data_IF_149535550343
#
_entry.id   IF_149535550343
#
_cell.length_a   1.000
_cell.length_b   1.000
_cell.length_c   1.000
_cell.angle_alpha   90.00
_cell.angle_beta   90.00
_cell.angle_gamma   90.00
#
_symmetry.space_group_name_H-M   'P 1'
#
loop_
_entity.id
_entity.type
_entity.pdbx_description
1 polymer ?
#
# COMPACT_ATOMS: atom_id res chain seq x y z
N UNK A 1 -19.24 13.83 2.90
CA UNK A 1 -18.39 13.33 4.49
C UNK A 1 -16.97 13.40 4.19
N UNK A 2 -16.10 13.36 5.06
CA UNK A 2 -14.72 13.81 5.98
C UNK A 2 -13.88 12.64 5.32
N UNK A 3 -12.96 13.18 4.07
CA UNK A 3 -11.42 12.13 4.14
C UNK A 3 -11.47 11.52 5.54
N UNK A 4 -11.32 10.48 5.87
CA UNK A 4 -11.04 9.84 7.18
C UNK A 4 -9.62 9.35 6.91
N UNK A 5 -8.19 9.59 7.64
CA UNK A 5 -6.91 9.10 7.98
C UNK A 5 -7.47 8.06 9.09
N UNK A 6 -6.65 6.60 9.11
CA UNK A 6 -6.67 5.73 10.21
C UNK A 6 -5.22 5.77 10.67
N UNK A 7 -4.90 5.86 11.93
CA UNK A 7 -3.63 5.71 12.31
C UNK A 7 -3.39 4.40 13.33
N UNK A 8 -2.88 3.09 12.52
CA UNK A 8 -2.38 1.74 13.12
C UNK A 8 -1.37 1.94 13.98
N UNK A 9 -1.11 1.69 15.09
CA UNK A 9 -0.08 1.19 16.03
C UNK A 9 -0.09 -0.08 16.03
N UNK A 10 1.40 -0.16 16.59
CA UNK A 10 2.09 -0.93 16.58
C UNK A 10 2.90 -1.70 18.28
N UNK A 11 2.16 -2.27 18.94
CA UNK A 11 2.30 -2.29 20.28
C UNK A 11 4.11 -2.75 20.47
N UNK A 12 4.36 -4.23 19.72
CA UNK A 12 6.04 -4.52 19.76
C UNK A 12 6.77 -3.06 19.51
N UNK A 13 6.46 -2.37 19.08
CA UNK A 13 7.13 -1.48 18.39
C UNK A 13 6.74 -0.13 18.47
N UNK A 14 7.19 0.62 20.02
CA UNK A 14 6.68 1.46 20.52
C UNK A 14 7.03 2.55 19.77
N UNK A 15 6.54 3.67 19.11
CA UNK A 15 7.31 4.90 18.56
C UNK A 15 7.33 4.58 16.97
N UNK A 16 6.46 3.61 16.30
CA UNK A 16 5.84 2.82 15.33
C UNK A 16 4.84 3.21 15.17
N UNK A 17 4.28 4.04 13.71
CA UNK A 17 2.96 4.23 13.86
C UNK A 17 2.15 4.46 12.27
N UNK A 18 1.62 3.37 11.86
CA UNK A 18 1.20 3.57 10.73
C UNK A 18 -0.22 4.63 9.97
N UNK A 19 -0.40 5.78 10.15
CA UNK A 19 -1.42 6.59 8.82
C UNK A 19 -1.68 5.72 7.85
N UNK A 20 -2.97 5.77 7.71
CA UNK A 20 -3.65 5.46 6.10
C UNK A 20 -4.91 6.42 5.94
N UNK A 21 -5.17 5.96 4.09
CA UNK A 21 -6.14 7.26 3.84
C UNK A 21 -6.71 6.56 2.89
N UNK A 22 -7.96 6.86 1.99
CA UNK A 22 -8.57 6.29 0.68
C UNK A 22 -8.68 7.26 0.26
N UNK A 23 -8.00 7.28 -1.34
CA UNK A 23 -8.29 8.29 -2.08
C UNK A 23 -9.09 7.84 -3.45
N UNK A 24 -9.90 8.32 -4.29
CA UNK A 24 -10.68 8.41 -5.48
C UNK A 24 -10.37 9.34 -6.45
N UNK A 25 -10.85 8.90 -7.55
CA UNK A 25 -10.26 9.65 -9.09
C UNK A 25 -9.14 10.45 -8.99
N UNK A 26 -7.92 9.39 -8.83
CA UNK A 26 -6.43 9.73 -9.56
C UNK A 26 -5.91 9.84 -10.15
N UNK A 27 -5.47 11.87 -10.51
CA UNK A 27 -5.08 11.64 -12.18
C UNK A 27 -3.93 11.33 -12.06
N UNK A 28 -2.96 11.48 -11.10
CA UNK A 28 -1.70 11.42 -11.55
C UNK A 28 -0.70 10.08 -11.15
N UNK A 29 -1.45 8.86 -11.62
CA UNK A 29 -0.63 7.62 -11.04
C UNK A 29 0.33 7.41 -11.80
N UNK A 30 0.69 7.63 -13.44
CA UNK A 30 2.00 7.77 -13.83
C UNK A 30 2.65 8.39 -13.32
N UNK A 31 2.89 9.73 -12.69
CA UNK A 31 3.47 10.80 -12.73
C UNK A 31 4.15 9.93 -10.89
N UNK A 32 3.45 9.33 -9.88
CA UNK A 32 3.38 8.67 -8.60
C UNK A 32 4.37 7.85 -8.86
N UNK A 33 4.02 6.69 -10.21
CA UNK A 33 4.78 5.48 -10.75
C UNK A 33 6.36 5.72 -10.69
N UNK A 34 6.51 7.12 -11.74
CA UNK A 34 7.75 7.68 -11.80
C UNK A 34 8.50 8.01 -10.90
N UNK A 35 7.90 8.49 -10.03
CA UNK A 35 8.70 9.41 -9.20
C UNK A 35 8.97 8.46 -7.47
N UNK A 36 8.12 7.29 -7.84
CA UNK A 36 8.85 5.36 -6.81
C UNK A 36 10.31 5.59 -7.57
N UNK A 37 9.90 4.79 -8.25
CA UNK A 37 11.05 4.53 -9.20
C UNK A 37 12.31 5.13 -9.48
N UNK A 38 12.08 6.71 -9.29
CA UNK A 38 13.37 7.52 -9.20
C UNK A 38 13.73 8.06 -7.66
N UNK A 39 12.91 7.29 -7.09
CA UNK A 39 13.15 7.55 -5.31
C UNK A 39 13.00 9.18 -4.68
N UNK A 40 11.81 10.02 -5.89
CA UNK A 40 12.08 11.13 -5.37
C UNK A 40 10.81 12.17 -5.18
N UNK A 41 10.09 11.18 -4.68
CA UNK A 41 9.17 11.37 -4.01
C UNK A 41 8.83 11.81 -2.23
N UNK A 42 8.47 12.95 -2.60
CA UNK A 42 8.56 14.29 -1.10
C UNK A 42 6.83 14.13 -0.39
N UNK A 43 6.96 13.35 0.95
CA UNK A 43 7.60 12.54 1.15
C UNK A 43 7.91 11.30 0.34
N UNK A 44 8.73 9.76 0.40
CA UNK A 44 8.96 9.38 -0.48
C UNK A 44 7.75 8.14 -0.04
N UNK A 45 7.59 7.31 -0.96
CA UNK A 45 6.76 6.06 -0.70
C UNK A 45 6.43 4.63 -1.01
N UNK A 46 6.08 3.89 -0.61
CA UNK A 46 5.16 2.62 -0.75
C UNK A 46 3.81 2.79 -1.69
N UNK A 47 3.68 3.57 -2.68
CA UNK A 47 2.46 3.05 -3.40
C UNK A 47 2.01 1.76 -3.69
N UNK A 48 0.91 1.75 -2.99
CA UNK A 48 0.44 0.07 -2.95
C UNK A 48 -1.10 0.13 -4.45
N UNK A 49 -1.25 -0.97 -4.54
CA UNK A 49 -2.68 -1.23 -5.20
C UNK A 49 -4.18 -1.60 -4.26
N UNK A 50 -5.09 -1.16 -4.29
CA UNK A 50 -6.26 -1.17 -3.46
C UNK A 50 -7.25 -2.53 -3.55
N UNK A 51 -7.30 -2.48 -4.88
CA UNK A 51 -7.59 -4.07 -5.75
C UNK A 51 -6.94 -5.26 -4.57
N UNK A 52 -5.61 -4.77 -4.34
CA UNK A 52 -4.69 -5.89 -3.91
C UNK A 52 -4.69 -6.30 -2.36
N UNK A 53 -5.68 -4.79 -1.35
CA UNK A 53 -5.48 -4.74 -0.06
C UNK A 53 -6.73 -5.59 0.01
N UNK A 54 -7.44 -6.98 0.71
CA UNK A 54 -8.70 -7.22 1.23
C UNK A 54 -9.63 -6.42 2.16
N UNK A 55 -8.14 -6.04 3.11
CA UNK A 55 -9.05 -5.47 4.43
C UNK A 55 -7.87 -4.29 5.17
N UNK A 56 -8.01 -3.63 6.29
CA UNK A 56 -7.01 -3.27 7.03
C UNK A 56 -6.14 -3.28 7.94
N UNK A 57 -6.61 -4.86 8.10
CA UNK A 57 -5.89 -6.21 9.35
C UNK A 57 -4.49 -6.44 8.01
N UNK A 58 -5.10 -6.46 6.77
CA UNK A 58 -4.04 -7.35 5.89
C UNK A 58 -2.75 -6.21 5.82
N UNK A 59 -2.82 -5.06 5.84
CA UNK A 59 -1.61 -4.34 5.75
C UNK A 59 -1.26 -3.74 7.31
N UNK A 60 -1.65 -3.82 8.46
CA UNK A 60 -1.31 -4.05 9.71
C UNK A 60 -0.76 -4.90 9.41
N UNK A 61 -0.37 -6.46 9.62
CA UNK A 61 0.32 -7.50 9.55
C UNK A 61 1.50 -7.25 8.23
N UNK A 62 0.84 -6.82 6.96
CA UNK A 62 2.35 -5.83 5.73
C UNK A 62 3.16 -5.37 6.43
N UNK A 63 3.04 -4.38 7.53
CA UNK A 63 3.37 -3.54 7.83
C UNK A 63 4.38 -3.93 9.24
N UNK A 64 3.64 -4.33 10.11
CA UNK A 64 4.44 -5.29 11.84
C UNK A 64 5.07 -6.07 10.47
N UNK A 65 5.16 -6.85 10.10
CA UNK A 65 6.52 -8.06 9.07
C UNK A 65 7.30 -7.17 8.91
N UNK A 66 7.02 -5.97 8.08
CA UNK A 66 8.24 -4.61 7.54
C UNK A 66 8.74 -4.16 8.87
N UNK A 67 8.34 -3.99 9.57
CA UNK A 67 8.89 -3.28 10.67
C UNK A 67 9.70 -4.70 11.54
N UNK A 68 9.45 -5.28 11.48
CA UNK A 68 10.20 -6.86 12.20
C UNK A 68 11.19 -6.83 11.40
N UNK A 69 11.11 -7.04 10.10
CA UNK A 69 12.82 -7.31 8.90
C UNK A 69 13.39 -5.84 9.41
N UNK A 70 13.13 -4.57 9.66
CA UNK A 70 13.53 -3.49 9.61
C UNK A 70 14.59 -3.40 10.92
N UNK A 71 13.91 -3.88 12.22
CA UNK A 71 14.96 -3.92 13.78
C UNK A 71 15.33 -5.19 13.82
N UNK A 72 15.59 -6.17 12.80
CA UNK A 72 17.00 -7.32 12.23
C UNK A 72 17.56 -7.00 11.68
N UNK A 73 17.55 -5.89 10.89
CA UNK A 73 18.45 -5.58 9.64
C UNK A 73 18.15 -6.69 8.56
N UNK A 74 16.85 -7.73 8.58
CA UNK A 74 16.66 -7.64 7.31
C UNK A 74 15.88 -7.51 5.90
N UNK A 75 16.03 -6.36 6.15
CA UNK A 75 15.10 -5.82 4.74
C UNK A 75 15.57 -6.64 3.38
N UNK A 76 14.63 -6.77 3.19
CA UNK A 76 14.92 -7.59 1.33
C UNK A 76 15.06 -6.29 0.71
N UNK A 77 14.53 -5.54 0.57
CA UNK A 77 14.32 -4.43 -0.41
C UNK A 77 15.03 -2.91 0.18
N UNK A 78 15.21 -1.71 -0.74
CA UNK A 78 15.65 -0.89 -0.03
C UNK A 78 15.52 0.15 1.24
N UNK A 79 14.20 0.44 1.05
CA UNK A 79 13.41 1.19 2.32
C UNK A 79 12.05 0.07 2.92
N UNK A 80 12.09 0.74 4.00
CA UNK A 80 10.75 -0.03 4.67
C UNK A 80 9.19 -0.12 4.07
N UNK A 81 9.01 1.42 3.50
CA UNK A 81 7.76 1.18 2.39
C UNK A 81 8.16 -0.11 1.11
N UNK A 82 8.91 -0.08 0.80
CA UNK A 82 9.32 -1.11 -0.22
C UNK A 82 8.86 -2.68 0.39
N UNK A 83 9.72 -2.63 1.47
CA UNK A 83 9.40 -3.84 2.38
C UNK A 83 7.97 -3.92 2.32
N UNK A 84 7.24 -3.11 2.79
CA UNK A 84 5.50 -2.89 3.34
C UNK A 84 4.85 -3.42 1.99
N UNK A 85 5.24 -2.96 1.04
CA UNK A 85 4.75 -3.20 -0.40
C UNK A 85 4.38 -5.40 -0.57
N UNK A 86 6.14 -5.37 -0.66
CA UNK A 86 6.54 -6.57 -0.82
C UNK A 86 5.80 -7.38 0.30
N UNK A 87 6.02 -6.65 1.26
CA UNK A 87 5.21 -7.78 2.85
C UNK A 87 3.37 -8.01 2.58
N UNK A 88 2.89 -7.50 1.65
CA UNK A 88 1.53 -7.45 1.07
C UNK A 88 1.53 -8.50 0.29
N UNK A 89 2.29 -9.28 -0.52
CA UNK A 89 2.77 -10.61 -1.20
C UNK A 89 3.21 -11.52 -0.67
N UNK A 90 2.99 -12.85 -0.84
CA UNK A 90 3.32 -14.14 -0.76
C UNK A 90 4.42 -14.99 -1.45
N UNK A 91 4.76 -13.82 -2.04
CA UNK A 91 6.01 -14.27 -3.38
C UNK A 91 7.50 -13.64 -2.75
N UNK A 92 8.33 -14.26 -3.43
CA UNK A 92 10.06 -14.12 -2.69
C UNK A 92 10.57 -13.44 -4.11
N UNK A 93 9.75 -12.90 -5.25
CA UNK A 93 9.98 -12.36 -6.44
C UNK A 93 9.17 -10.78 -6.25
N UNK A 94 11.00 -10.01 -5.73
CA UNK A 94 10.69 -8.24 -5.50
C UNK A 94 10.07 -7.59 -6.53
N UNK A 95 10.81 -7.57 -7.80
CA UNK A 95 10.56 -6.47 -9.18
C UNK A 95 9.15 -7.46 -9.57
N UNK A 96 8.85 -8.31 -9.43
CA UNK A 96 7.14 -8.68 -10.06
C UNK A 96 6.20 -8.12 -8.88
N UNK A 97 6.60 -8.73 -7.72
CA UNK A 97 5.29 -7.66 -6.17
C UNK A 97 5.64 -6.56 -6.62
N UNK A 98 6.59 -5.84 -6.77
CA UNK A 98 6.47 -4.33 -6.78
C UNK A 98 5.91 -3.80 -7.92
N UNK A 99 5.92 -4.62 -9.09
CA UNK A 99 5.24 -3.67 -10.66
C UNK A 99 3.70 -4.61 -10.16
N UNK A 100 3.37 -5.39 -9.52
CA UNK A 100 2.05 -5.86 -9.35
C UNK A 100 0.67 -5.15 -7.98
N UNK A 101 2.03 -5.03 -6.97
CA UNK A 101 1.16 -4.60 -5.93
C UNK A 101 1.02 -3.00 -5.60
N UNK A 102 2.60 -3.04 -6.00
CA UNK A 102 2.45 -1.11 -6.57
C UNK A 102 1.84 -0.50 -7.80
N UNK A 103 2.20 0.43 -7.61
CA UNK A 103 1.09 1.74 -8.58
C UNK A 103 1.82 1.30 -10.24
N UNK A 104 1.42 1.27 -11.11
CA UNK A 104 1.47 0.60 -12.19
C UNK A 104 0.60 1.94 -13.44
N UNK A 105 0.91 2.18 -14.89
CA UNK A 105 0.41 2.81 -15.48
C UNK A 105 -0.89 2.35 -16.13
N UNK A 106 -0.83 1.15 -16.56
CA UNK A 106 -1.92 0.35 -17.04
C UNK A 106 -2.97 0.02 -16.64
N UNK A 107 -3.02 0.03 -14.99
CA UNK A 107 -4.44 0.00 -14.86
C UNK A 107 -5.60 0.49 -15.15
N UNK A 108 -6.05 -0.45 -15.74
CA UNK A 108 -7.43 0.26 -16.66
C UNK A 108 -8.73 0.29 -15.63
N UNK A 109 -8.28 -0.07 -14.47
CA UNK A 109 -9.84 0.28 -13.47
C UNK A 109 -8.85 1.16 -12.19
N UNK A 110 -7.21 1.63 -12.32
CA UNK A 110 -6.86 2.12 -10.97
C UNK A 110 -7.18 2.43 -9.92
N UNK A 111 -7.52 1.88 -8.79
CA UNK A 111 -7.68 1.87 -7.80
C UNK A 111 -6.41 1.64 -6.87
N UNK A 112 -5.24 2.37 -6.85
CA UNK A 112 -4.84 2.80 -6.10
C UNK A 112 -4.11 2.70 -4.88
N UNK A 113 -3.00 2.35 -4.13
CA UNK A 113 -2.66 3.07 -3.30
C UNK A 113 -1.51 3.86 -2.36
N UNK A 114 -1.29 4.72 -1.72
CA UNK A 114 0.35 5.37 -1.09
C UNK A 114 0.36 5.63 -0.28
N UNK A 115 2.17 5.00 0.62
CA UNK A 115 1.84 4.97 1.68
C UNK A 115 3.27 5.89 2.19
N UNK A 116 3.80 6.92 2.33
CA UNK A 116 4.54 7.47 2.41
C UNK A 116 5.74 8.28 3.49
N UNK A 117 7.05 8.55 3.45
CA UNK A 117 7.83 9.35 4.15
C UNK A 117 9.35 9.43 3.25
N UNK A 118 10.24 10.62 3.62
CA UNK A 118 11.09 11.93 2.53
C UNK A 118 12.03 11.26 1.64
N UNK A 119 11.79 11.68 0.40
CA UNK A 119 13.15 12.94 -0.51
C UNK A 119 13.11 13.66 -1.78
N UNK A 120 12.94 15.18 -1.71
CA UNK A 120 12.87 15.94 -2.72
C UNK A 120 12.64 16.18 -4.19
N UNK A 121 11.73 16.78 -5.29
CA UNK A 121 11.84 17.96 -6.18
C UNK A 121 12.36 16.90 -8.12
N UNK A 122 11.68 17.10 -9.16
CA UNK A 122 11.07 18.29 -9.72
C UNK A 122 10.23 18.34 -11.59
N UNK A 123 9.10 18.39 -11.38
CA UNK A 123 8.01 18.78 -12.28
C UNK A 123 8.43 17.83 -13.84
N UNK A 124 7.15 17.58 -14.86
CA UNK A 124 6.02 17.97 -14.82
C UNK A 124 4.94 17.29 -16.43
N UNK A 125 3.99 16.86 -16.25
CA UNK A 125 2.96 16.53 -17.67
C UNK A 125 1.71 15.84 -17.74
N UNK A 126 0.54 16.16 -17.65
CA UNK A 126 -0.54 15.80 -17.16
C UNK A 126 -0.83 14.52 -18.52
N UNK A 127 -1.79 13.25 -17.55
CA UNK A 127 -3.32 13.00 -18.11
C UNK A 127 -3.90 12.01 -17.17
N UNK A 128 -4.74 11.87 -17.41
CA UNK A 128 -5.88 11.76 -16.25
C UNK A 128 -6.42 10.19 -16.16
N UNK A 129 -6.32 9.69 -14.48
CA UNK A 129 -6.87 8.17 -14.17
C UNK A 129 -7.58 8.74 -12.67
N UNK A 130 -7.82 7.27 -11.91
CA UNK A 130 -9.34 7.29 -11.30
C UNK A 130 -9.03 7.20 -9.84
N UNK A 131 -8.05 6.20 -8.88
CA UNK A 131 -7.81 5.82 -6.99
C UNK A 131 -6.87 5.78 -6.91
N UNK A 132 -6.71 6.09 -5.24
CA UNK A 132 -5.56 6.27 -4.91
C UNK A 132 -5.88 5.37 -3.32
N UNK A 133 -5.09 5.49 -2.01
CA UNK A 133 -5.01 5.35 -0.59
C UNK A 133 -3.65 6.12 0.01
N UNK A 134 -3.09 7.11 0.64
CA UNK A 134 -2.08 7.43 1.06
C UNK A 134 -1.54 6.90 2.87
N UNK A 135 -0.49 6.36 3.21
CA UNK A 135 -0.47 5.86 4.32
C UNK A 135 0.69 5.82 5.16
N UNK A 136 1.10 7.22 6.06
CA UNK A 136 2.45 7.28 6.68
C UNK A 136 2.71 6.60 8.10
N UNK A 137 3.84 6.57 7.93
CA UNK A 137 4.84 5.80 9.05
C UNK A 137 5.13 6.99 10.28
N UNK A 138 4.49 6.90 11.42
CA UNK A 138 4.90 8.28 12.07
C UNK A 138 4.74 9.85 12.05
N UNK A 139 3.45 9.60 11.84
CA UNK A 139 2.67 10.97 10.77
C UNK A 139 2.51 12.64 11.52
N UNK A 140 3.53 13.31 11.50
CA UNK A 140 3.21 14.59 11.77
C UNK A 140 2.35 15.54 10.82
N UNK A 141 1.07 16.29 11.46
CA UNK A 141 0.30 16.56 10.54
C UNK A 141 0.80 17.41 9.47
N UNK A 142 1.96 18.13 9.51
CA UNK A 142 2.03 18.95 8.13
C UNK A 142 2.22 17.90 6.72
N UNK A 143 3.05 17.35 7.23
CA UNK A 143 3.28 16.01 5.92
C UNK A 143 2.26 15.38 5.54
N UNK A 144 1.29 14.86 6.38
CA UNK A 144 0.03 14.20 5.85
C UNK A 144 -1.14 15.14 5.21
N UNK A 145 -0.58 16.80 5.33
CA UNK A 145 -1.50 17.72 4.58
C UNK A 145 -0.69 17.77 3.33
N UNK A 146 0.87 17.72 3.04
CA UNK A 146 1.17 17.62 1.93
C UNK A 146 1.09 15.96 1.23
N UNK A 147 1.05 14.85 2.10
CA UNK A 147 0.18 14.08 0.99
C UNK A 147 -1.10 13.94 0.29
N UNK A 148 -1.81 15.07 0.89
CA UNK A 148 -3.23 15.42 0.76
C UNK A 148 -3.01 16.09 -0.45
N UNK A 149 -2.03 16.97 -0.57
CA UNK A 149 -1.90 17.68 -1.82
C UNK A 149 -1.05 16.57 -2.97
N UNK A 150 0.03 16.05 -2.67
CA UNK A 150 0.99 15.09 -3.72
C UNK A 150 -0.15 13.97 -4.47
N UNK A 151 -1.17 13.52 -3.99
CA UNK A 151 -2.25 12.70 -4.79
C UNK A 151 -3.45 13.38 -5.39
N UNK A 152 -2.67 13.87 -6.71
CA UNK A 152 -4.00 14.45 -7.49
C UNK A 152 -5.64 13.61 -7.31
N UNK A 153 -6.40 13.61 -6.54
CA UNK A 153 -7.60 12.25 -6.22
C UNK A 153 -8.45 13.14 -5.10
N UNK A 154 -9.65 12.63 -5.21
CA UNK A 154 -10.81 12.96 -4.38
C UNK A 154 -10.48 11.90 -2.57
N UNK A 155 -10.58 12.07 -1.82
CA UNK A 155 -10.25 11.13 -0.49
C UNK A 155 -11.22 11.01 0.16
N UNK A 156 -11.32 9.30 0.19
CA UNK A 156 -12.60 8.46 0.84
C UNK A 156 -12.28 7.52 2.40
N UNK A 157 -13.76 7.07 2.85
CA UNK A 157 -13.39 6.71 4.25
C UNK A 157 -12.56 5.07 3.97
N UNK A 158 -11.72 4.71 4.64
CA UNK A 158 -11.20 3.33 4.89
C UNK A 158 -12.10 2.20 4.65
N UNK A 159 -13.52 2.49 4.93
CA UNK A 159 -14.13 1.74 5.15
C UNK A 159 -14.86 1.16 4.11
N UNK A 160 -14.94 1.80 2.91
CA UNK A 160 -14.87 1.51 1.31
C UNK A 160 -13.65 0.18 0.64
N UNK A 161 -12.98 0.34 1.93
CA UNK A 161 -11.22 -0.76 1.36
C UNK A 161 -12.01 -2.07 0.84
N UNK A 162 -12.80 -3.09 2.03
CA UNK A 162 -12.80 -4.59 0.96
C UNK A 162 -14.09 -4.64 0.25
N UNK A 163 -14.65 -3.55 -0.45
CA UNK A 163 -15.60 -3.20 -1.70
C UNK A 163 -14.29 -2.69 -2.74
N UNK A 164 -13.40 -2.25 -2.65
CA UNK A 164 -12.42 -2.33 -3.51
C UNK A 164 -11.61 -3.53 -4.29
N UNK A 165 -11.43 -4.45 -3.53
CA UNK A 165 -11.10 -5.57 -3.15
C UNK A 165 -11.24 -6.34 -4.33
N UNK A 166 -9.77 -6.95 -5.52
CA UNK A 166 -10.15 -7.73 -6.73
C UNK A 166 -10.51 -9.09 -6.32
N UNK A 167 -11.18 -9.62 -5.74
CA UNK A 167 -11.00 -10.66 -5.34
C UNK A 167 -10.27 -12.06 -6.33
N UNK A 168 -11.02 -12.09 -7.75
CA UNK A 168 -10.55 -12.68 -8.36
C UNK A 168 -9.05 -12.19 -8.70
N UNK A 169 -8.75 -11.23 -8.93
CA UNK A 169 -6.84 -10.83 -8.70
C UNK A 169 -6.33 -11.68 -7.68
N UNK A 170 -7.00 -11.52 -6.38
CA UNK A 170 -6.41 -12.10 -5.23
C UNK A 170 -6.41 -13.38 -5.18
N UNK A 171 -7.42 -13.97 -5.63
CA UNK A 171 -7.10 -15.85 -6.01
C UNK A 171 -6.12 -16.22 -6.41
N UNK A 172 -5.66 -15.18 -7.83
CA UNK A 172 -4.86 -15.81 -8.69
C UNK A 172 -3.41 -15.66 -8.19
N UNK A 173 -3.53 -14.20 -7.71
CA UNK A 173 -1.61 -13.75 -7.54
C UNK A 173 -2.05 -14.16 -6.36
N UNK A 174 -2.06 -14.82 -5.07
CA UNK A 174 -2.03 -15.63 -4.00
C UNK A 174 -2.06 -16.76 -4.09
N UNK A 175 -2.47 -17.53 -4.67
CA UNK A 175 -3.14 -19.34 -5.63
C UNK A 175 -4.15 -19.79 -4.38
N UNK A 176 -4.76 -18.87 -4.01
CA UNK A 176 -5.88 -19.02 -2.96
C UNK A 176 -7.30 -20.29 -3.93
N UNK A 177 -7.19 -21.36 -3.03
CA UNK A 177 -8.11 -22.38 -3.68
C UNK A 177 -9.74 -22.00 -3.00
N UNK A 178 -10.46 -22.52 -3.72
CA UNK A 178 -12.07 -22.35 -3.50
C UNK A 178 -12.33 -22.58 -1.84
N UNK A 179 -11.68 -24.30 -1.76
CA UNK A 179 -11.77 -24.98 -0.54
C UNK A 179 -11.35 -23.99 0.77
N UNK A 180 -10.09 -23.19 0.49
CA UNK A 180 -9.57 -22.27 1.52
C UNK A 180 -10.49 -21.11 2.30
N UNK A 181 -11.31 -20.77 0.77
CA UNK A 181 -12.41 -19.04 0.55
C UNK A 181 -13.74 -20.55 1.00
N UNK A 182 -14.36 -21.49 1.27
CA UNK A 182 -15.37 -21.87 2.21
C UNK A 182 -14.97 -21.78 3.46
N UNK A 183 -13.79 -21.94 3.83
CA UNK A 183 -13.70 -22.37 5.16
C UNK A 183 -12.93 -20.41 6.09
N UNK A 184 -12.42 -19.80 5.50
CA UNK A 184 -12.17 -18.91 5.85
C UNK A 184 -12.68 -17.65 4.86
N UNK A 185 -12.66 -16.33 5.39
CA UNK A 185 -12.36 -15.12 4.70
C UNK A 185 -11.33 -14.59 3.68
N UNK A 186 -11.42 -13.72 2.57
CA UNK A 186 -10.47 -13.43 1.68
C UNK A 186 -9.34 -12.67 2.32
N UNK A 187 -9.87 -12.25 3.79
CA UNK A 187 -8.74 -11.67 4.51
C UNK A 187 -8.13 -12.40 5.05
N UNK A 188 -8.44 -13.57 6.02
CA UNK A 188 -7.24 -14.66 6.31
C UNK A 188 -6.78 -15.27 5.24
N UNK A 189 -7.53 -15.60 4.43
CA UNK A 189 -6.09 -16.29 3.38
C UNK A 189 -5.82 -15.37 2.73
N UNK A 190 -5.51 -14.06 2.69
CA UNK A 190 -4.11 -13.07 2.20
C UNK A 190 -3.35 -13.36 3.38
N UNK A 191 -4.07 -12.78 4.61
CA UNK A 191 -2.78 -12.71 6.31
C UNK A 191 -2.55 -13.61 6.49
N UNK A 192 -2.77 -15.28 6.07
CA UNK A 192 -2.04 -16.61 6.59
C UNK A 192 -1.22 -16.51 4.89
N UNK A 193 -1.11 -15.70 4.16
CA UNK A 193 -0.23 -15.82 2.69
C UNK A 193 0.87 -15.02 3.06
N UNK A 194 0.72 -13.55 4.02
CA UNK A 194 1.53 -12.18 4.32
C UNK A 194 2.37 -13.65 5.20
N UNK A 195 1.50 -13.69 6.87
CA UNK A 195 2.30 -14.87 7.81
C UNK A 195 3.23 -15.68 7.39
N UNK A 196 3.02 -16.71 6.41
CA UNK A 196 3.15 -17.94 6.14
C UNK A 196 4.57 -18.05 5.09
N UNK A 197 4.73 -16.74 4.76
CA UNK A 197 5.81 -16.39 3.48
C UNK A 197 7.33 -17.08 3.82
N UNK A 198 7.55 -16.60 5.02
CA UNK A 198 9.07 -16.24 5.84
C UNK A 198 8.54 -18.15 6.29
N UNK A 199 8.02 -18.52 6.58
CA UNK A 199 8.50 -20.19 7.16
C UNK A 199 8.21 -21.31 6.42
#
# INVERSE_FOLDING_TARGET
MAATEEVLRFEDFPGHSLTVMLFKDVANSKELKDTVQAGSLSPECALVNAALVSDLLVLHAAAYKALAAAQRGELRTRSLHAELVFSLSGSKHIAETLSRYGINPDCRQARCIALLFDAQRRAAGPVSFRHVLAARFDATPEEVQQMRGLVAGSPAPLAELPSLAEQQLLKKHLKLSQEELAIGSLADAQLMRIAARDC
#
